data_IF_472108691718
#
_entry.id   IF_472108691718
#
_cell.length_a   1.000
_cell.length_b   1.000
_cell.length_c   1.000
_cell.angle_alpha   90.00
_cell.angle_beta   90.00
_cell.angle_gamma   90.00
#
_symmetry.space_group_name_H-M   'P 1'
#
loop_
_entity.id
_entity.type
_entity.pdbx_description
1 polymer ?
#
# COMPACT_ATOMS: atom_id res chain seq x y z
N UNK A 1 7.53 -40.82 11.51
CA UNK A 1 7.08 -38.96 11.19
C UNK A 1 5.52 -38.98 10.98
N UNK A 2 4.96 -39.66 10.00
CA UNK A 2 3.59 -39.25 9.53
C UNK A 2 2.44 -39.75 10.82
N UNK A 3 3.25 -40.80 11.54
CA UNK A 3 2.29 -40.69 13.07
C UNK A 3 2.04 -39.74 14.13
N UNK A 4 3.14 -39.31 14.03
CA UNK A 4 3.83 -38.25 14.68
C UNK A 4 2.52 -36.43 13.98
N UNK A 5 2.15 -36.93 12.85
CA UNK A 5 1.15 -35.68 12.23
C UNK A 5 0.05 -36.15 12.54
N UNK A 6 -0.63 -37.51 12.44
CA UNK A 6 -2.01 -37.60 12.38
C UNK A 6 -2.26 -37.72 14.26
N UNK A 7 -1.36 -37.88 14.77
CA UNK A 7 -1.79 -37.75 16.38
C UNK A 7 -2.15 -36.28 17.01
N UNK A 8 -1.00 -35.16 15.79
CA UNK A 8 -1.21 -33.81 16.01
C UNK A 8 -2.47 -32.94 15.49
N UNK A 9 -2.86 -34.08 14.49
CA UNK A 9 -4.23 -33.17 13.63
C UNK A 9 -5.23 -34.06 14.76
N UNK A 10 -5.51 -35.36 15.21
CA UNK A 10 -6.54 -36.05 16.29
C UNK A 10 -6.25 -34.99 17.71
N UNK A 11 -5.37 -34.47 17.91
CA UNK A 11 -5.13 -33.81 18.90
C UNK A 11 -5.84 -32.23 18.31
N UNK A 12 -5.63 -31.38 17.49
CA UNK A 12 -6.38 -30.60 17.13
C UNK A 12 -7.36 -30.18 16.76
N UNK A 13 -7.61 -31.23 16.19
CA UNK A 13 -9.17 -31.55 15.27
C UNK A 13 -10.24 -32.87 15.90
N UNK A 14 -10.20 -32.94 17.39
CA UNK A 14 -10.73 -33.78 18.43
C UNK A 14 -12.36 -33.99 18.46
N UNK A 15 -12.88 -32.96 18.10
CA UNK A 15 -14.29 -32.39 17.79
C UNK A 15 -14.54 -31.80 16.28
N UNK A 16 -15.62 -32.72 15.84
CA UNK A 16 -16.40 -32.36 14.75
C UNK A 16 -16.64 -30.91 14.30
N UNK A 17 -17.02 -30.17 15.18
CA UNK A 17 -17.29 -28.80 15.24
C UNK A 17 -15.97 -28.06 15.11
N UNK A 18 -14.76 -28.24 15.33
CA UNK A 18 -13.54 -27.78 15.09
C UNK A 18 -12.72 -28.14 13.83
N UNK A 19 -13.21 -29.24 13.18
CA UNK A 19 -12.86 -29.88 11.70
C UNK A 19 -13.61 -28.40 10.87
N UNK A 20 -15.07 -28.27 11.13
CA UNK A 20 -15.88 -27.79 10.52
C UNK A 20 -15.22 -26.25 10.26
N UNK A 21 -15.06 -25.98 11.84
CA UNK A 21 -14.53 -24.44 11.96
C UNK A 21 -13.07 -23.86 11.45
N UNK A 22 -12.70 -24.64 11.78
CA UNK A 22 -10.98 -24.55 10.68
C UNK A 22 -11.50 -24.77 9.12
N UNK A 23 -11.70 -25.47 8.79
CA UNK A 23 -12.42 -25.49 7.62
C UNK A 23 -13.72 -24.49 7.01
N UNK A 24 -14.00 -23.85 7.78
CA UNK A 24 -14.61 -22.39 7.76
C UNK A 24 -13.71 -21.10 7.70
N UNK A 25 -12.66 -20.88 8.54
CA UNK A 25 -11.70 -20.01 8.72
C UNK A 25 -10.37 -19.95 7.68
N UNK A 26 -10.27 -21.14 7.20
CA UNK A 26 -8.99 -21.33 6.52
C UNK A 26 -9.48 -20.63 5.28
N UNK A 27 -10.32 -20.81 4.62
CA UNK A 27 -10.85 -19.82 3.35
C UNK A 27 -10.91 -18.09 3.47
N UNK A 28 -11.74 -17.90 4.33
CA UNK A 28 -11.46 -16.99 4.95
C UNK A 28 -10.50 -16.10 4.84
N UNK A 29 -9.29 -17.02 5.94
CA UNK A 29 -7.98 -16.06 6.13
C UNK A 29 -7.35 -15.97 4.53
N UNK A 30 -7.20 -17.49 4.02
CA UNK A 30 -7.04 -16.79 2.17
C UNK A 30 -7.66 -15.47 1.61
N UNK A 31 -8.99 -15.51 1.51
CA UNK A 31 -9.65 -14.62 1.03
C UNK A 31 -9.14 -13.10 1.66
N UNK A 32 -9.23 -13.04 3.11
CA UNK A 32 -8.39 -12.06 3.28
C UNK A 32 -6.68 -11.20 2.98
N UNK A 33 -6.01 -12.48 2.46
CA UNK A 33 -4.48 -12.28 2.19
C UNK A 33 -4.52 -11.99 0.83
N UNK A 34 -5.48 -12.75 0.08
CA UNK A 34 -5.65 -12.21 -1.12
C UNK A 34 -6.06 -10.91 -1.59
N UNK A 35 -7.38 -10.71 -0.64
CA UNK A 35 -8.13 -9.48 -0.81
C UNK A 35 -7.82 -8.41 -0.04
N UNK A 36 -6.99 -8.62 0.82
CA UNK A 36 -6.65 -7.59 2.22
C UNK A 36 -6.17 -6.20 1.63
N UNK A 37 -5.14 -6.50 0.13
CA UNK A 37 -4.78 -5.02 -0.46
C UNK A 37 -5.98 -3.88 -0.81
N UNK A 38 -6.76 -4.91 -1.57
CA UNK A 38 -8.34 -3.92 -1.66
C UNK A 38 -9.11 -3.46 -0.60
N UNK A 39 -8.89 -4.67 0.30
CA UNK A 39 -10.47 -4.34 1.44
C UNK A 39 -9.71 -2.90 2.61
N UNK A 40 -8.69 -3.26 2.71
CA UNK A 40 -8.34 -2.40 3.28
C UNK A 40 -8.57 -0.88 3.04
N UNK A 41 -8.37 -0.61 1.69
CA UNK A 41 -7.97 1.05 1.17
C UNK A 41 -9.43 0.93 0.56
N UNK A 42 -10.59 0.07 0.15
CA UNK A 42 -12.12 -0.31 0.54
C UNK A 42 -12.54 0.49 1.60
N UNK A 43 -12.60 -0.54 2.81
CA UNK A 43 -13.27 -0.18 4.22
C UNK A 43 -12.96 1.89 4.50
N UNK A 44 -11.70 1.74 4.50
CA UNK A 44 -11.11 3.35 4.31
C UNK A 44 -11.83 4.37 3.92
N UNK A 45 -11.71 4.10 2.76
CA UNK A 45 -13.02 4.76 1.39
C UNK A 45 -14.57 4.93 1.99
N UNK A 46 -14.55 3.83 2.30
CA UNK A 46 -16.31 3.61 3.32
C UNK A 46 -16.39 4.40 4.61
N UNK A 47 -15.16 4.41 4.94
CA UNK A 47 -15.19 5.13 6.60
C UNK A 47 -15.81 6.50 6.36
N UNK A 48 -14.49 7.22 5.44
CA UNK A 48 -14.35 8.26 5.27
C UNK A 48 -15.50 9.12 4.52
N UNK A 49 -16.42 7.87 3.62
CA UNK A 49 -17.68 8.30 2.41
C UNK A 49 -18.62 8.34 3.77
N UNK A 50 -19.01 7.57 4.74
CA UNK A 50 -19.82 7.98 5.73
C UNK A 50 -19.15 9.38 6.68
N UNK A 51 -18.06 9.70 7.08
CA UNK A 51 -17.45 10.71 7.60
C UNK A 51 -18.13 11.53 7.20
N UNK A 52 -17.72 11.90 5.71
CA UNK A 52 -18.20 13.28 4.80
C UNK A 52 -19.68 13.64 4.90
N UNK A 53 -20.12 12.35 4.69
CA UNK A 53 -21.97 12.29 4.81
C UNK A 53 -22.16 13.28 6.29
N UNK A 54 -21.72 12.49 7.03
CA UNK A 54 -21.76 13.11 8.46
C UNK A 54 -21.62 14.61 9.09
N UNK A 55 -20.55 14.80 8.20
CA UNK A 55 -19.62 16.02 8.14
C UNK A 55 -20.57 17.32 7.61
N UNK A 56 -20.75 17.06 6.29
CA UNK A 56 -22.17 17.70 5.43
C UNK A 56 -23.32 18.25 6.14
N UNK A 57 -23.68 16.82 6.66
CA UNK A 57 -25.20 16.84 7.41
C UNK A 57 -24.41 18.16 8.72
N UNK A 58 -23.88 17.98 9.31
CA UNK A 58 -23.54 19.27 10.55
C UNK A 58 -23.36 20.68 9.98
N UNK A 59 -23.07 20.89 8.31
CA UNK A 59 -23.07 21.83 8.14
C UNK A 59 -24.45 22.64 7.77
N UNK A 60 -24.70 22.08 7.25
CA UNK A 60 -26.46 22.25 6.83
C UNK A 60 -26.96 22.93 8.18
N UNK A 61 -27.18 22.59 9.46
CA UNK A 61 -27.31 22.83 10.81
C UNK A 61 -26.98 24.61 10.99
N UNK A 62 -25.79 24.87 10.57
CA UNK A 62 -24.91 26.35 10.35
C UNK A 62 -25.83 26.81 9.17
N UNK A 63 -26.91 26.62 8.51
CA UNK A 63 -27.20 27.49 7.56
C UNK A 63 -26.30 27.68 5.96
N UNK A 64 -25.72 26.92 6.05
CA UNK A 64 -25.04 26.73 4.70
C UNK A 64 -26.09 25.91 3.36
N UNK A 65 -26.30 26.23 2.62
CA UNK A 65 -26.95 26.03 1.25
C UNK A 65 -26.30 24.37 0.77
N UNK A 66 -26.85 23.58 0.62
CA UNK A 66 -26.57 22.33 -0.03
C UNK A 66 -25.12 22.61 -1.04
N UNK A 67 -25.15 23.08 -1.86
CA UNK A 67 -24.38 23.65 -3.00
C UNK A 67 -22.79 24.04 -2.35
N UNK A 68 -23.03 24.76 -0.78
CA UNK A 68 -21.81 25.45 -0.79
C UNK A 68 -21.13 24.83 0.19
N UNK A 69 -22.09 24.03 1.17
CA UNK A 69 -21.54 22.71 1.94
C UNK A 69 -20.47 21.62 1.45
N UNK A 70 -21.33 21.42 0.13
CA UNK A 70 -20.64 19.97 -0.94
C UNK A 70 -19.14 20.73 -1.46
N UNK A 71 -19.14 22.17 -2.06
CA UNK A 71 -17.79 22.75 -2.44
C UNK A 71 -16.96 22.21 -1.62
N UNK A 72 -16.88 23.19 -0.43
CA UNK A 72 -16.86 22.76 0.88
C UNK A 72 -15.72 21.57 1.11
N UNK A 73 -16.30 20.71 1.24
CA UNK A 73 -15.63 19.32 1.48
C UNK A 73 -14.76 18.70 0.60
N UNK A 74 -15.54 19.13 -0.89
CA UNK A 74 -14.82 19.08 -1.77
C UNK A 74 -13.30 19.07 -1.83
N UNK A 75 -13.24 20.60 -1.83
CA UNK A 75 -11.83 21.34 -1.85
C UNK A 75 -11.41 20.70 -0.13
N UNK A 76 -12.06 20.52 0.65
CA UNK A 76 -11.07 20.09 1.80
C UNK A 76 -10.22 18.79 1.33
N UNK A 77 -11.14 17.66 0.87
CA UNK A 77 -11.15 16.27 0.86
C UNK A 77 -9.81 16.27 -0.46
N UNK A 78 -9.76 17.12 -1.58
CA UNK A 78 -8.87 17.49 -2.47
C UNK A 78 -7.54 17.85 -2.02
N UNK A 79 -7.38 18.84 -1.10
CA UNK A 79 -6.30 19.65 -0.41
C UNK A 79 -5.47 18.41 0.48
N UNK A 80 -6.77 17.56 1.32
CA UNK A 80 -5.95 17.01 1.88
C UNK A 80 -5.05 15.50 1.00
N UNK A 81 -6.06 15.27 0.35
CA UNK A 81 -5.62 14.06 -1.15
C UNK A 81 -4.21 15.02 -1.39
N UNK A 82 -4.00 15.51 -1.89
CA UNK A 82 -2.87 15.95 -2.39
C UNK A 82 -1.73 16.27 -1.25
N UNK A 83 -2.01 16.72 -0.16
CA UNK A 83 -1.06 16.63 1.05
C UNK A 83 -0.51 15.16 1.17
N UNK A 84 -1.24 14.20 1.10
CA UNK A 84 -0.88 12.86 1.33
C UNK A 84 -0.41 12.35 -0.08
N UNK A 85 -0.71 12.83 -0.93
CA UNK A 85 0.44 12.19 -2.02
C UNK A 85 1.91 12.99 -2.31
N UNK A 86 1.81 14.32 -2.07
CA UNK A 86 3.34 15.30 -1.94
C UNK A 86 3.94 14.79 -0.65
N UNK A 87 3.33 13.86 0.22
CA UNK A 87 3.75 13.60 1.81
C UNK A 87 4.87 12.24 0.96
N UNK A 88 4.09 11.34 0.44
CA UNK A 88 3.99 9.69 -0.20
C UNK A 88 5.76 9.94 -0.61
N UNK A 89 5.37 10.96 -2.03
CA UNK A 89 6.46 11.03 -2.97
C UNK A 89 7.49 11.43 -1.78
N UNK A 90 7.54 12.60 -1.17
CA UNK A 90 8.89 13.35 -0.79
C UNK A 90 9.55 12.10 0.07
N UNK A 91 8.65 11.07 0.84
CA UNK A 91 9.25 10.13 1.59
C UNK A 91 10.36 9.29 0.99
N UNK A 92 10.12 8.93 -0.53
CA UNK A 92 10.58 7.61 -1.38
C UNK A 92 11.29 8.54 -2.33
N UNK A 93 11.19 10.19 -2.07
CA UNK A 93 12.24 10.47 -2.93
C UNK A 93 13.97 10.84 -2.15
N UNK A 94 13.63 10.82 -0.61
CA UNK A 94 14.85 10.60 0.56
C UNK A 94 15.76 9.77 -0.21
N UNK A 95 15.01 8.63 -0.56
CA UNK A 95 15.78 7.01 -0.69
C UNK A 95 16.64 7.12 -2.06
N UNK A 96 15.56 7.83 -2.87
CA UNK A 96 16.54 7.25 -4.27
C UNK A 96 17.43 8.46 -4.97
N UNK A 97 17.47 9.32 -3.94
CA UNK A 97 18.53 10.75 -4.37
C UNK A 97 19.62 10.10 -3.29
N UNK A 98 19.76 9.09 -3.02
CA UNK A 98 21.27 9.05 -2.22
C UNK A 98 21.79 7.71 -3.03
N UNK A 99 21.15 6.59 -3.79
CA UNK A 99 21.74 5.88 -4.69
C UNK A 99 22.19 6.69 -5.98
N UNK A 100 21.52 8.11 -6.51
CA UNK A 100 21.66 7.98 -7.39
C UNK A 100 23.20 9.27 -7.14
N UNK A 101 23.56 9.99 -5.94
CA UNK A 101 24.45 10.50 -6.19
C UNK A 101 26.00 9.59 -5.64
N UNK A 102 25.51 8.39 -5.17
CA UNK A 102 26.28 7.40 -5.03
C UNK A 102 26.71 7.51 -6.23
N UNK A 103 25.97 6.68 -7.49
CA UNK A 103 26.37 5.58 -8.66
C UNK A 103 26.77 6.62 -9.73
N UNK A 104 26.22 7.55 -9.71
CA UNK A 104 26.62 8.60 -10.62
C UNK A 104 28.15 8.52 -11.02
N UNK A 105 29.40 8.65 -9.97
CA UNK A 105 30.82 8.88 -10.43
C UNK A 105 30.89 7.64 -10.70
N UNK A 106 30.66 6.40 -10.50
CA UNK A 106 30.85 5.10 -11.33
C UNK A 106 30.96 4.61 -12.43
N UNK A 107 29.88 5.23 -12.78
CA UNK A 107 29.04 5.37 -14.25
C UNK A 107 30.32 6.18 -14.87
N UNK A 108 30.61 7.30 -14.53
CA UNK A 108 32.18 8.20 -15.10
C UNK A 108 32.96 7.54 -15.74
N UNK A 109 33.72 6.72 -14.46
CA UNK A 109 34.80 5.96 -14.23
C UNK A 109 34.47 4.87 -15.24
N UNK A 110 33.49 4.31 -15.44
CA UNK A 110 33.10 3.04 -16.33
C UNK A 110 33.10 3.54 -18.09
N UNK A 111 32.49 4.84 -17.80
CA UNK A 111 32.68 5.53 -19.43
C UNK A 111 34.22 5.76 -19.49
N UNK A 112 34.90 6.23 -18.41
CA UNK A 112 36.54 6.37 -19.18
C UNK A 112 37.44 5.02 -19.26
N UNK A 113 36.89 4.30 -19.05
CA UNK A 113 37.71 3.48 -19.09
C UNK A 113 37.10 1.98 -20.52
N UNK A 114 36.03 2.26 -20.77
CA UNK A 114 35.49 1.89 -21.94
C UNK A 114 35.78 2.54 -23.09
N UNK A 115 36.06 4.14 -22.89
CA UNK A 115 36.83 5.09 -23.84
C UNK A 115 38.25 4.86 -24.00
N UNK A 116 38.89 4.15 -23.33
CA UNK A 116 40.41 4.25 -23.15
C UNK A 116 40.39 3.07 -23.71
N UNK A 117 39.67 1.68 -23.63
CA UNK A 117 39.60 0.50 -24.33
C UNK A 117 39.14 0.30 -25.75
N UNK A 118 37.86 1.23 -26.28
CA UNK A 118 38.09 1.36 -27.40
C UNK A 118 38.71 2.12 -28.37
N UNK A 119 39.83 3.13 -27.72
CA UNK A 119 41.00 3.90 -28.37
C UNK A 119 41.76 2.78 -28.58
N UNK A 120 42.38 2.34 -27.79
CA UNK A 120 43.69 1.51 -27.82
C UNK A 120 43.12 0.44 -29.13
N UNK A 121 41.56 -0.45 -28.96
CA UNK A 121 41.67 -1.10 -29.77
C UNK A 121 41.14 -0.49 -31.54
N UNK A 122 40.99 0.49 -31.59
CA UNK A 122 41.40 1.78 -32.86
C UNK A 122 43.05 1.49 -33.64
N UNK A 123 43.71 1.29 -32.46
CA UNK A 123 44.97 1.67 -32.31
C UNK A 123 45.88 0.30 -32.98
N UNK A 124 45.39 -0.24 -32.84
CA UNK A 124 46.02 -1.49 -33.17
C UNK A 124 45.25 -2.22 -34.43
#
# INVERSE_FOLDING_TARGET
MFDQINTLLNKIFSNEESVIFSLLIFPLFISFIIFGGILTPFIVSLIFAYLLIGLSKNFFKYGLSDFVSLLFHMSFLFLTGLGFFCLVDTINFSQKTQAFFLEVPIWLKTLEVMLKTWCNQIRN
#
